data_IF_353661766004
#
_entry.id   IF_353661766004
#
_cell.length_a   1.000
_cell.length_b   1.000
_cell.length_c   1.000
_cell.angle_alpha   90.00
_cell.angle_beta   90.00
_cell.angle_gamma   90.00
#
_symmetry.space_group_name_H-M   'P 1'
#
loop_
_entity.id
_entity.type
_entity.pdbx_description
1 polymer ?
#
# COMPACT_ATOMS: atom_id res chain seq x y z
N UNK A 1 12.59 36.79 29.92
CA UNK A 1 11.53 35.43 29.77
C UNK A 1 11.17 35.44 28.07
N UNK A 2 11.94 34.72 27.51
CA UNK A 2 11.83 33.91 25.90
C UNK A 2 12.47 32.67 25.75
N UNK A 3 12.05 32.03 26.70
CA UNK A 3 12.72 30.74 26.61
C UNK A 3 11.96 29.30 26.44
N UNK A 4 10.72 29.74 26.95
CA UNK A 4 10.22 28.19 26.61
C UNK A 4 9.17 27.86 25.46
N UNK A 5 8.93 29.17 24.21
CA UNK A 5 8.19 29.01 23.11
C UNK A 5 9.07 28.37 21.66
N UNK A 6 10.30 27.95 21.86
CA UNK A 6 10.85 27.50 21.11
C UNK A 6 10.82 25.67 20.88
N UNK A 7 10.67 25.16 22.13
CA UNK A 7 10.72 23.61 22.18
C UNK A 7 9.69 23.30 21.55
N UNK A 8 8.31 23.96 21.99
CA UNK A 8 7.05 23.67 21.24
C UNK A 8 6.51 22.92 19.75
N UNK A 9 7.49 24.47 19.15
CA UNK A 9 7.64 24.23 17.11
C UNK A 9 8.23 23.07 16.79
N UNK A 10 9.43 23.10 17.76
CA UNK A 10 10.64 21.93 16.76
C UNK A 10 9.89 20.76 16.97
N UNK A 11 9.12 19.99 18.03
CA UNK A 11 8.07 18.86 18.42
C UNK A 11 7.01 18.98 16.67
N UNK A 12 6.06 19.89 16.98
CA UNK A 12 5.20 20.21 15.51
C UNK A 12 5.40 19.92 14.60
N UNK A 13 6.70 19.77 13.87
CA UNK A 13 7.92 19.57 12.50
C UNK A 13 7.58 18.27 12.41
N UNK A 14 7.72 16.96 13.10
CA UNK A 14 8.26 15.54 13.22
C UNK A 14 6.83 15.31 12.73
N UNK A 15 5.39 15.62 12.76
CA UNK A 15 4.32 14.54 12.46
C UNK A 15 3.91 15.07 11.40
N UNK A 16 4.62 16.32 10.32
CA UNK A 16 3.83 16.61 8.83
C UNK A 16 4.80 15.64 7.68
N UNK A 17 5.70 14.46 8.27
CA UNK A 17 6.15 14.29 7.05
C UNK A 17 5.72 12.62 6.41
N UNK A 18 4.15 12.22 7.07
CA UNK A 18 3.96 10.36 7.29
C UNK A 18 2.74 10.61 6.84
N UNK A 19 2.07 11.63 5.57
CA UNK A 19 0.70 11.90 5.27
C UNK A 19 0.40 10.93 4.13
N UNK A 20 0.61 9.97 3.82
CA UNK A 20 0.62 9.23 2.61
C UNK A 20 0.14 7.62 2.84
N UNK A 21 -0.21 7.04 3.98
CA UNK A 21 -0.94 5.90 4.17
C UNK A 21 -2.53 5.61 4.63
N UNK A 22 -3.17 5.02 4.05
CA UNK A 22 -4.16 4.42 4.47
C UNK A 22 -4.31 3.77 5.28
N UNK A 23 -2.78 3.18 5.75
CA UNK A 23 -3.15 2.79 7.50
C UNK A 23 -1.86 3.54 7.93
N UNK A 24 -1.91 4.16 9.07
CA UNK A 24 -1.14 4.65 9.58
C UNK A 24 -1.26 3.73 11.09
N UNK A 25 -1.74 2.87 10.74
CA UNK A 25 -1.82 1.83 12.08
C UNK A 25 -0.18 1.33 12.31
N UNK A 26 0.43 0.76 11.48
CA UNK A 26 1.97 0.36 12.11
C UNK A 26 3.08 1.32 11.97
N UNK A 27 2.61 2.45 11.97
CA UNK A 27 3.46 3.78 12.49
C UNK A 27 3.24 3.91 14.64
N UNK A 28 2.58 3.61 14.95
CA UNK A 28 2.29 3.88 16.57
C UNK A 28 3.27 3.23 17.25
N UNK A 29 4.09 3.94 18.07
CA UNK A 29 4.70 3.20 19.28
C UNK A 29 3.93 2.32 20.00
N UNK A 30 4.48 0.86 20.16
CA UNK A 30 3.95 -0.40 20.70
C UNK A 30 3.47 0.63 22.30
N UNK A 31 2.20 0.27 23.18
CA UNK A 31 2.54 0.69 24.15
C UNK A 31 2.97 -0.39 25.57
N UNK A 32 3.86 0.11 26.13
CA UNK A 32 4.15 -0.56 27.08
C UNK A 32 3.06 -0.88 28.06
N UNK A 33 2.88 -2.59 28.82
CA UNK A 33 1.97 -2.90 29.47
C UNK A 33 2.87 -2.57 30.79
N UNK A 34 2.74 -1.38 32.00
CA UNK A 34 3.15 -1.25 32.66
C UNK A 34 3.51 -2.21 34.04
N UNK A 35 4.49 -2.64 34.39
CA UNK A 35 4.34 -2.91 35.41
C UNK A 35 5.63 -2.00 36.44
N UNK A 36 4.87 -2.39 37.61
CA UNK A 36 6.07 -1.64 38.26
C UNK A 36 7.26 -1.88 38.37
N UNK A 37 8.19 -1.48 38.27
CA UNK A 37 9.73 -1.54 38.48
C UNK A 37 10.74 -2.37 39.83
N UNK A 38 10.25 -3.32 39.50
CA UNK A 38 11.26 -4.39 40.44
C UNK A 38 12.36 -4.27 39.60
N UNK A 39 13.65 -4.25 40.52
CA UNK A 39 14.85 -4.75 39.78
C UNK A 39 14.84 -6.15 39.61
N UNK A 40 14.79 -6.57 38.28
CA UNK A 40 15.08 -8.17 37.97
C UNK A 40 16.11 -8.24 37.02
N UNK A 41 16.74 -9.10 37.31
CA UNK A 41 18.46 -9.02 36.46
C UNK A 41 17.98 -9.04 35.10
N UNK A 42 18.51 -8.08 34.74
CA UNK A 42 18.53 -6.92 33.11
C UNK A 42 19.04 -8.47 32.60
N UNK A 43 19.91 -9.32 32.44
CA UNK A 43 20.43 -10.58 31.94
C UNK A 43 19.54 -11.39 31.23
N UNK A 44 18.32 -11.82 32.40
CA UNK A 44 17.30 -13.00 32.39
C UNK A 44 16.96 -13.35 31.25
N UNK A 45 16.64 -13.79 30.25
CA UNK A 45 15.64 -14.13 29.30
C UNK A 45 14.43 -14.14 29.47
N UNK A 46 13.89 -14.30 30.54
CA UNK A 46 12.90 -14.63 30.81
C UNK A 46 12.43 -12.63 31.28
N UNK A 47 12.99 -12.41 31.90
CA UNK A 47 12.75 -10.94 32.45
C UNK A 47 12.59 -9.99 30.73
N UNK A 48 13.30 -10.02 29.72
CA UNK A 48 13.08 -9.44 28.47
C UNK A 48 12.04 -10.21 27.59
N UNK A 49 11.35 -10.86 28.14
CA UNK A 49 10.14 -11.64 27.48
C UNK A 49 8.98 -10.69 28.15
N UNK A 50 8.95 -10.97 29.67
CA UNK A 50 8.13 -9.86 30.60
C UNK A 50 8.12 -8.26 30.90
N UNK A 51 9.50 -7.61 29.80
CA UNK A 51 9.10 -6.38 29.46
C UNK A 51 9.44 -6.15 28.01
N UNK A 52 8.70 -6.88 27.51
CA UNK A 52 8.67 -6.82 26.10
C UNK A 52 6.88 -6.16 25.75
N UNK A 53 7.02 -5.63 24.91
CA UNK A 53 5.82 -4.29 24.11
C UNK A 53 4.36 -5.89 23.62
N UNK A 54 3.76 -5.26 24.12
CA UNK A 54 2.20 -5.83 23.22
C UNK A 54 0.99 -4.82 22.65
N UNK A 55 0.97 -5.23 21.37
CA UNK A 55 -0.16 -4.10 20.99
C UNK A 55 -0.87 -4.95 20.39
N UNK A 56 -2.29 -4.37 20.42
CA UNK A 56 -3.27 -5.13 20.22
C UNK A 56 -4.42 -4.00 18.87
N UNK A 57 -5.07 -4.53 17.98
CA UNK A 57 -5.66 -4.09 16.95
C UNK A 57 -7.09 -4.40 17.04
N UNK A 58 -8.07 -4.03 16.83
CA UNK A 58 -9.58 -4.60 16.34
C UNK A 58 -9.70 -3.52 15.41
N UNK A 59 -10.57 -4.43 14.04
CA UNK A 59 -11.10 -3.51 12.90
C UNK A 59 -12.43 -4.05 13.03
N UNK A 60 -13.33 -3.29 12.56
CA UNK A 60 -14.32 -3.38 11.96
C UNK A 60 -14.50 -2.65 10.53
N UNK A 61 -14.81 -3.14 9.31
CA UNK A 61 -14.47 -2.82 8.17
C UNK A 61 -15.80 -3.16 7.25
N UNK A 62 -16.56 -2.12 6.59
CA UNK A 62 -17.74 -2.17 6.18
C UNK A 62 -17.15 -1.55 4.54
N UNK A 63 -18.07 -2.16 3.77
CA UNK A 63 -17.79 -2.05 1.83
C UNK A 63 -18.49 -2.01 1.22
N UNK A 64 -18.81 -1.25 0.45
CA UNK A 64 -20.20 -1.24 -0.46
C UNK A 64 -19.97 -1.24 -1.64
N UNK A 65 -20.08 -1.63 -3.10
CA UNK A 65 -19.71 -0.95 -4.33
C UNK A 65 -21.24 -1.22 -4.84
N UNK A 66 -21.28 0.50 -5.62
CA UNK A 66 -22.83 0.98 -6.32
C UNK A 66 -22.31 0.49 -7.72
N UNK A 67 -22.41 -0.35 -8.81
CA UNK A 67 -22.13 -0.23 -9.85
C UNK A 67 -23.11 0.26 -11.07
N UNK A 68 -23.08 0.97 -11.87
CA UNK A 68 -24.65 1.39 -12.84
C UNK A 68 -25.05 -0.28 -13.43
N UNK A 69 -26.13 0.18 -13.33
CA UNK A 69 -27.40 -0.92 -13.99
C UNK A 69 -27.52 -2.75 -12.92
N UNK A 70 -26.65 -2.51 -11.72
CA UNK A 70 -26.28 -3.77 -10.97
C UNK A 70 -26.93 -3.48 -9.46
N UNK A 71 -26.96 -4.84 -9.27
CA UNK A 71 -27.17 -4.79 -7.32
C UNK A 71 -25.68 -4.16 -7.28
N UNK A 72 -26.14 -3.80 -5.61
CA UNK A 72 -25.34 -3.82 -4.58
C UNK A 72 -24.49 -4.91 -3.82
N UNK A 73 -23.18 -4.63 -4.42
CA UNK A 73 -22.39 -5.40 -3.92
C UNK A 73 -21.95 -4.80 -1.91
N UNK A 74 -21.64 -5.96 -0.90
CA UNK A 74 -21.54 -5.37 0.00
C UNK A 74 -21.33 -6.64 1.14
N UNK A 75 -19.81 -5.86 1.86
CA UNK A 75 -19.45 -6.74 3.02
C UNK A 75 -19.19 -5.94 4.46
N UNK A 76 -19.26 -6.39 5.27
CA UNK A 76 -18.64 -6.32 6.77
C UNK A 76 -18.07 -7.05 7.57
N UNK A 77 -16.32 -6.91 7.11
CA UNK A 77 -15.42 -7.63 8.22
C UNK A 77 -15.27 -7.05 9.35
N UNK A 78 -14.73 -8.08 10.61
CA UNK A 78 -14.80 -7.96 11.73
C UNK A 78 -13.22 -8.98 11.96
N UNK A 79 -12.44 -7.91 12.51
CA UNK A 79 -11.15 -8.72 12.66
C UNK A 79 -9.99 -8.03 13.69
N UNK A 80 -8.96 -8.99 14.58
CA UNK A 80 -8.26 -8.29 14.87
C UNK A 80 -7.01 -8.80 14.76
N UNK A 81 -6.25 -8.71 16.16
CA UNK A 81 -4.53 -8.91 16.03
C UNK A 81 -3.77 -8.91 17.16
N UNK A 82 -3.09 -9.13 17.80
CA UNK A 82 -2.05 -9.44 18.46
C UNK A 82 -0.25 -9.15 18.55
N UNK A 83 0.28 -8.18 18.86
CA UNK A 83 1.33 -8.32 18.38
C UNK A 83 2.45 -8.16 19.46
N UNK A 84 3.12 -8.85 19.60
CA UNK A 84 4.42 -9.11 20.57
C UNK A 84 5.85 -8.56 20.31
N UNK A 85 6.47 -7.85 21.01
CA UNK A 85 7.94 -7.41 20.59
C UNK A 85 8.72 -7.68 21.92
N UNK A 86 9.37 -8.50 21.90
CA UNK A 86 10.85 -8.95 23.10
C UNK A 86 11.30 -7.65 23.09
N UNK A 87 11.83 -7.30 24.87
CA UNK A 87 12.95 -6.34 24.89
C UNK A 87 14.07 -6.97 24.68
N UNK A 88 15.33 -5.73 23.76
CA UNK A 88 15.79 -6.37 23.18
C UNK A 88 17.21 -7.45 24.15
N UNK A 89 18.24 -8.21 23.88
CA UNK A 89 18.78 -9.04 24.96
C UNK A 89 20.26 -8.99 23.95
N UNK A 90 21.33 -8.42 24.00
CA UNK A 90 22.67 -8.64 23.17
C UNK A 90 22.42 -7.76 21.84
N UNK A 91 21.37 -6.92 22.15
CA UNK A 91 20.55 -6.11 20.27
C UNK A 91 19.93 -7.04 19.72
N UNK A 92 19.39 -8.27 20.01
CA UNK A 92 18.82 -8.89 19.55
C UNK A 92 16.99 -9.00 20.29
N UNK A 93 15.99 -8.98 19.45
CA UNK A 93 14.84 -9.13 19.76
C UNK A 93 13.85 -9.80 18.61
N UNK A 94 12.51 -10.20 19.18
CA UNK A 94 12.35 -11.37 18.30
C UNK A 94 10.85 -10.84 18.65
N UNK A 95 9.78 -10.22 17.36
CA UNK A 95 8.44 -9.80 17.05
C UNK A 95 7.78 -11.36 16.86
N UNK A 96 6.58 -11.32 17.09
CA UNK A 96 5.29 -12.13 16.64
C UNK A 96 4.08 -11.45 16.43
N UNK A 97 2.94 -11.61 15.44
CA UNK A 97 1.84 -11.17 15.25
C UNK A 97 0.87 -11.98 14.47
N UNK A 98 -0.15 -12.24 14.98
CA UNK A 98 -1.34 -12.57 14.49
C UNK A 98 -2.24 -12.06 14.24
N UNK A 99 -3.12 -12.52 13.21
CA UNK A 99 -4.70 -11.63 12.91
C UNK A 99 -5.62 -12.72 12.44
N UNK A 100 -6.71 -11.84 12.65
CA UNK A 100 -7.58 -13.13 12.39
C UNK A 100 -9.05 -12.15 11.92
N UNK A 101 -9.86 -12.35 10.43
CA UNK A 101 -10.83 -12.45 10.10
C UNK A 101 -11.90 -12.79 9.96
N UNK A 102 -13.04 -12.17 10.28
CA UNK A 102 -14.19 -12.64 9.97
C UNK A 102 -15.19 -12.33 8.96
N UNK A 103 -16.01 -12.74 8.30
CA UNK A 103 -17.22 -12.73 7.30
C UNK A 103 -18.96 -12.03 8.30
N UNK A 104 -18.92 -10.92 8.76
CA UNK A 104 -20.11 -10.86 9.54
C UNK A 104 -21.36 -10.81 8.78
N UNK A 105 -21.36 -10.22 7.46
CA UNK A 105 -22.08 -10.56 6.68
C UNK A 105 -21.61 -9.97 5.05
N UNK A 106 -22.49 -10.53 4.08
CA UNK A 106 -21.82 -10.56 2.99
C UNK A 106 -22.74 -10.26 1.47
N UNK A 107 -22.80 -9.66 0.79
CA UNK A 107 -23.31 -10.40 -0.72
C UNK A 107 -22.97 -11.77 -1.15
N UNK A 108 -23.24 -11.82 -2.32
CA UNK A 108 -22.80 -13.02 -3.03
C UNK A 108 -21.20 -12.84 -3.52
N UNK A 109 -20.03 -13.58 -2.70
CA UNK A 109 -18.58 -13.34 -3.10
C UNK A 109 -18.24 -14.41 -3.91
N UNK A 110 -18.96 -15.30 -4.12
CA UNK A 110 -18.27 -16.51 -4.22
C UNK A 110 -18.60 -16.79 -6.06
N UNK A 111 -19.97 -16.32 -6.44
CA UNK A 111 -20.28 -16.27 -7.33
C UNK A 111 -19.79 -15.01 -8.45
N UNK A 112 -19.10 -15.56 -9.72
CA UNK A 112 -19.34 -13.74 -10.87
C UNK A 112 -20.09 -13.29 -10.86
N UNK A 113 -19.90 -11.55 -10.66
CA UNK A 113 -21.06 -11.33 -11.27
C UNK A 113 -21.44 -11.27 -12.29
N UNK A 114 -23.28 -11.37 -12.54
CA UNK A 114 -23.85 -11.89 -13.67
C UNK A 114 -23.69 -11.12 -15.13
N UNK A 115 -23.50 -9.86 -14.78
CA UNK A 115 -23.26 -9.44 -16.17
C UNK A 115 -21.98 -8.69 -16.64
N UNK A 116 -20.59 -8.99 -15.43
CA UNK A 116 -19.44 -8.98 -16.33
C UNK A 116 -19.06 -10.49 -16.38
N UNK A 117 -18.96 -11.68 -15.64
CA UNK A 117 -18.72 -12.47 -15.64
C UNK A 117 -17.42 -12.70 -14.92
N UNK A 118 -16.88 -11.75 -13.78
CA UNK A 118 -16.10 -11.13 -13.13
C UNK A 118 -16.25 -11.61 -11.36
N UNK A 119 -15.30 -12.23 -10.54
CA UNK A 119 -14.92 -12.08 -9.15
C UNK A 119 -15.38 -10.50 -8.42
N UNK A 120 -16.05 -10.45 -7.00
CA UNK A 120 -16.10 -9.51 -7.07
C UNK A 120 -14.83 -8.77 -6.57
N UNK A 121 -14.74 -7.74 -6.56
CA UNK A 121 -13.18 -6.77 -6.60
C UNK A 121 -13.04 -6.37 -5.34
N UNK A 122 -13.73 -5.65 -4.54
CA UNK A 122 -13.83 -4.64 -3.42
C UNK A 122 -14.20 -5.14 -2.28
N UNK A 123 -14.95 -5.78 -2.31
CA UNK A 123 -15.65 -6.44 -0.88
C UNK A 123 -14.68 -7.91 -0.25
N UNK A 124 -14.32 -8.97 -1.60
CA UNK A 124 -14.08 -9.92 -1.74
C UNK A 124 -12.73 -9.82 -1.11
N UNK A 125 -12.01 -8.96 -1.46
CA UNK A 125 -10.56 -8.29 -0.60
C UNK A 125 -10.41 -7.96 0.47
N UNK A 126 -11.58 -8.08 0.85
CA UNK A 126 -11.48 -7.71 2.63
C UNK A 126 -11.18 -9.25 3.19
N UNK A 127 -11.50 -10.64 2.77
CA UNK A 127 -11.20 -11.73 3.23
C UNK A 127 -10.72 -12.50 2.20
N UNK A 128 -10.20 -13.90 2.16
CA UNK A 128 -9.95 -14.78 1.32
C UNK A 128 -9.96 -14.67 0.04
N UNK A 129 -9.34 -13.81 -1.04
CA UNK A 129 -9.54 -14.44 -2.53
C UNK A 129 -9.40 -15.51 -3.09
N UNK A 130 -8.37 -16.37 -2.13
CA UNK A 130 -7.95 -17.66 -2.71
C UNK A 130 -9.44 -18.73 -2.28
N UNK A 131 -9.88 -18.47 -1.60
CA UNK A 131 -11.05 -19.52 -1.27
C UNK A 131 -12.30 -18.49 -0.38
N UNK A 132 -12.68 -17.59 -1.71
CA UNK A 132 -14.03 -17.03 -1.50
C UNK A 132 -15.57 -17.83 -0.25
N UNK A 133 -15.27 -19.10 -0.48
CA UNK A 133 -16.14 -19.48 0.47
C UNK A 133 -15.86 -19.68 2.10
N UNK A 134 -14.32 -19.38 1.76
CA UNK A 134 -14.05 -19.55 4.12
C UNK A 134 -14.48 -17.83 4.77
N UNK A 135 -15.24 -18.00 5.43
CA UNK A 135 -16.05 -17.00 6.26
C UNK A 135 -15.37 -16.95 7.58
N UNK A 136 -14.79 -17.99 7.84
CA UNK A 136 -14.47 -17.74 9.42
C UNK A 136 -12.91 -18.55 9.78
N UNK A 137 -12.42 -18.97 8.74
CA UNK A 137 -11.07 -19.17 9.14
C UNK A 137 -10.06 -18.53 8.40
N UNK A 138 -9.73 -17.67 8.27
CA UNK A 138 -9.36 -16.29 8.05
C UNK A 138 -8.01 -15.60 8.82
N UNK A 139 -7.62 -16.80 9.37
CA UNK A 139 -6.39 -16.05 10.42
C UNK A 139 -4.83 -16.40 9.48
N UNK A 140 -3.81 -15.64 10.10
CA UNK A 140 -2.72 -15.18 9.37
C UNK A 140 -2.23 -14.95 10.65
N UNK A 141 -0.97 -16.16 11.02
CA UNK A 141 0.46 -15.39 11.39
C UNK A 141 1.42 -14.75 10.95
N UNK A 142 0.92 -13.25 11.36
CA UNK A 142 1.45 -12.16 9.98
C UNK A 142 2.97 -12.41 10.57
N UNK A 143 3.55 -11.36 11.84
CA UNK A 143 4.81 -11.72 11.76
C UNK A 143 5.80 -12.68 12.39
N UNK A 144 6.55 -13.12 12.45
CA UNK A 144 7.82 -13.52 13.23
C UNK A 144 9.24 -13.42 12.43
N UNK A 145 9.69 -12.92 13.75
CA UNK A 145 11.09 -12.58 13.18
C UNK A 145 12.01 -12.37 14.11
N UNK A 146 14.04 -12.49 14.07
CA UNK A 146 14.79 -12.12 15.30
C UNK A 146 15.31 -10.61 14.41
N UNK A 147 15.27 -9.65 15.33
CA UNK A 147 15.88 -7.96 14.81
C UNK A 147 16.66 -7.96 15.66
N UNK A 148 18.39 -8.01 14.58
CA UNK A 148 19.66 -6.77 15.52
C UNK A 148 19.49 -5.60 15.36
N UNK A 149 19.22 -5.16 16.48
CA UNK A 149 19.52 -3.14 16.46
C UNK A 149 20.86 -2.86 17.11
N UNK A 150 21.94 -2.16 16.52
CA UNK A 150 23.16 -1.65 17.64
C UNK A 150 23.32 -0.72 16.36
N UNK A 151 23.42 0.08 17.46
CA UNK A 151 23.72 1.92 16.86
C UNK A 151 22.83 2.44 15.50
N UNK A 152 23.10 2.42 14.41
CA UNK A 152 22.46 3.03 13.16
C UNK A 152 22.03 1.63 12.31
N UNK A 153 22.52 0.61 12.68
CA UNK A 153 22.15 -0.66 11.87
C UNK A 153 20.94 -1.39 12.22
N UNK A 154 20.21 -1.33 11.81
CA UNK A 154 18.82 -2.94 12.07
C UNK A 154 18.72 -3.58 10.83
N UNK A 155 19.03 -5.15 11.14
CA UNK A 155 18.75 -6.03 10.24
C UNK A 155 17.63 -6.79 10.67
N UNK A 156 16.58 -7.09 9.85
CA UNK A 156 15.75 -8.12 10.19
C UNK A 156 15.47 -9.32 9.36
N UNK A 157 15.13 -10.47 10.21
CA UNK A 157 15.23 -11.74 9.47
C UNK A 157 13.99 -12.52 10.23
N UNK A 158 13.24 -12.93 8.72
CA UNK A 158 11.83 -13.88 9.11
C UNK A 158 10.09 -13.05 8.28
N UNK A 159 9.26 -13.22 9.26
CA UNK A 159 7.85 -12.41 8.54
C UNK A 159 7.95 -11.56 9.11
N UNK A 160 7.89 -10.53 8.11
CA UNK A 160 7.71 -8.72 8.67
C UNK A 160 7.37 -7.54 7.96
N UNK A 161 6.83 -6.45 8.63
CA UNK A 161 6.33 -5.99 7.53
C UNK A 161 7.19 -5.03 6.66
N UNK A 162 7.17 -4.54 5.52
CA UNK A 162 7.84 -3.76 4.87
C UNK A 162 6.80 -2.64 4.35
N UNK A 163 7.50 -1.56 4.25
CA UNK A 163 7.16 -0.10 3.49
C UNK A 163 8.21 0.54 2.60
N UNK A 164 8.39 0.01 1.71
CA UNK A 164 9.13 0.91 0.33
C UNK A 164 8.36 1.37 -1.07
N UNK A 165 8.64 2.13 -1.81
CA UNK A 165 7.70 2.41 -2.97
C UNK A 165 7.26 1.77 -3.96
N UNK A 166 8.08 0.00 -3.92
CA UNK A 166 7.55 -0.90 -4.79
C UNK A 166 6.96 -2.10 -4.11
N UNK A 167 7.14 -2.59 -2.60
CA UNK A 167 6.57 -3.22 -1.62
C UNK A 167 5.87 -2.41 -0.34
N UNK A 168 4.59 -2.28 -0.30
CA UNK A 168 4.36 -1.10 0.49
C UNK A 168 2.62 -1.89 1.08
N UNK A 169 2.90 -1.16 2.71
CA UNK A 169 1.44 -1.26 3.39
C UNK A 169 0.65 -0.57 2.99
N UNK A 170 0.36 0.17 1.90
CA UNK A 170 -1.04 0.50 1.40
C UNK A 170 -2.20 0.06 0.78
N UNK A 171 -3.36 0.36 1.11
CA UNK A 171 -4.57 -0.37 0.46
C UNK A 171 -4.85 -1.80 0.94
N UNK A 172 -3.97 -1.38 2.60
CA UNK A 172 -4.16 -2.78 3.28
C UNK A 172 -5.52 -3.62 3.20
N UNK A 173 -6.71 -3.03 3.53
CA UNK A 173 -7.87 -3.14 3.68
C UNK A 173 -7.89 -3.93 5.66
N UNK A 174 -8.22 -5.42 5.54
CA UNK A 174 -8.48 -5.46 6.93
C UNK A 174 -6.80 -5.77 7.05
N UNK A 175 -5.88 -6.23 6.66
CA UNK A 175 -4.83 -6.56 6.94
C UNK A 175 -3.80 -6.28 5.56
N UNK A 176 -1.99 -5.72 5.95
CA UNK A 176 -1.52 -5.11 4.86
C UNK A 176 -0.71 -6.70 3.79
N UNK A 177 -0.20 -6.03 2.92
CA UNK A 177 1.00 -7.25 2.49
C UNK A 177 1.99 -7.56 3.30
N UNK A 178 2.76 -8.47 3.69
CA UNK A 178 3.67 -8.62 4.47
C UNK A 178 4.70 -9.62 3.71
N UNK A 179 6.22 -9.95 4.30
CA UNK A 179 6.99 -10.47 2.78
C UNK A 179 7.73 -11.49 4.43
N UNK A 180 8.70 -12.29 3.68
CA UNK A 180 9.72 -13.14 4.36
C UNK A 180 10.55 -13.05 3.72
N UNK A 181 12.17 -12.80 4.34
CA UNK A 181 13.52 -12.64 4.03
C UNK A 181 14.43 -12.29 4.96
N UNK A 182 15.26 -11.28 4.31
CA UNK A 182 16.41 -10.58 5.21
C UNK A 182 16.43 -9.03 4.86
N UNK A 183 15.80 -8.14 5.69
CA UNK A 183 15.96 -6.77 5.64
C UNK A 183 16.79 -6.00 6.74
N UNK A 184 18.08 -4.99 5.56
CA UNK A 184 18.96 -4.33 6.66
C UNK A 184 19.07 -3.04 6.43
N UNK A 185 18.99 -2.33 7.33
CA UNK A 185 18.61 -0.61 7.22
C UNK A 185 19.71 -0.01 7.94
N UNK A 186 20.23 0.72 7.74
CA UNK A 186 21.42 2.24 7.93
C UNK A 186 20.49 3.43 8.31
N UNK A 187 20.69 3.81 9.03
CA UNK A 187 19.99 4.98 9.45
C UNK A 187 20.80 5.59 10.28
N UNK A 188 20.89 6.85 10.08
CA UNK A 188 21.65 8.56 10.30
C UNK A 188 20.63 9.64 10.41
N UNK A 189 21.38 10.67 10.96
CA UNK A 189 19.98 11.68 10.63
C UNK A 189 19.56 12.34 9.73
N UNK A 190 20.55 12.08 8.71
CA UNK A 190 20.14 12.81 7.31
C UNK A 190 19.70 11.74 6.33
N UNK A 191 20.54 10.54 6.30
CA UNK A 191 20.76 9.61 5.28
C UNK A 191 20.01 8.21 6.03
N UNK A 192 19.35 7.54 4.97
CA UNK A 192 18.90 5.76 5.43
C UNK A 192 19.41 5.16 4.15
N UNK A 193 19.59 4.17 4.61
CA UNK A 193 20.13 3.03 3.32
C UNK A 193 19.72 1.92 3.32
N UNK A 194 18.69 1.20 2.41
CA UNK A 194 18.41 -0.54 2.78
C UNK A 194 18.68 -1.05 1.90
N UNK A 195 18.64 -2.87 2.19
CA UNK A 195 19.15 -3.66 1.39
C UNK A 195 18.52 -4.79 1.95
N UNK A 196 17.86 -5.77 0.98
CA UNK A 196 17.44 -6.88 1.98
C UNK A 196 17.21 -8.01 0.26
N UNK A 197 16.84 -9.42 1.04
CA UNK A 197 16.48 -10.21 -0.09
C UNK A 197 15.13 -10.88 0.68
N UNK A 198 13.75 -11.18 -0.69
CA UNK A 198 12.88 -11.26 0.24
C UNK A 198 12.63 -12.74 -0.48
N UNK A 199 11.90 -13.44 -0.20
CA UNK A 199 11.68 -14.76 -0.87
C UNK A 199 10.30 -15.48 -0.52
N UNK A 200 9.21 -15.25 0.09
CA UNK A 200 8.22 -15.49 0.24
C UNK A 200 7.32 -14.02 0.91
N UNK A 201 6.01 -13.75 0.43
CA UNK A 201 4.93 -12.62 0.56
C UNK A 201 3.52 -13.59 1.47
N UNK A 202 3.11 -12.66 1.68
CA UNK A 202 1.64 -13.10 2.27
C UNK A 202 0.93 -11.48 2.04
N UNK A 203 0.49 -11.60 0.69
CA UNK A 203 -0.49 -10.27 0.43
C UNK A 203 -1.37 -10.33 1.10
N UNK A 204 -2.16 -8.92 1.28
CA UNK A 204 -3.13 -8.59 1.66
C UNK A 204 -4.81 -9.62 1.19
N UNK A 205 -5.35 -9.59 2.19
CA UNK A 205 -6.37 -10.59 1.40
C UNK A 205 -6.65 -11.79 1.33
N UNK A 206 -5.37 -12.42 1.50
CA UNK A 206 -5.45 -14.02 1.46
C UNK A 206 -4.59 -14.52 3.50
N UNK A 207 -4.69 -15.96 2.96
CA UNK A 207 -3.86 -16.21 4.60
C UNK A 207 -2.76 -16.88 4.33
N UNK A 208 -2.16 -17.22 3.38
CA UNK A 208 -1.01 -17.52 2.91
C UNK A 208 0.20 -17.52 2.76
N UNK A 209 1.25 -18.20 2.76
CA UNK A 209 2.25 -17.68 2.33
C UNK A 209 3.06 -18.27 1.47
N UNK A 210 2.78 -17.72 0.55
CA UNK A 210 3.31 -18.18 -1.52
C UNK A 210 4.93 -17.59 -1.51
N UNK A 211 5.53 -18.57 -2.40
CA UNK A 211 6.98 -17.67 -2.96
C UNK A 211 7.03 -16.63 -3.77
N UNK A 212 7.74 -16.21 -4.45
CA UNK A 212 7.61 -14.95 -4.69
C UNK A 212 6.88 -15.49 -6.18
N UNK A 213 7.26 -16.24 -6.95
CA UNK A 213 6.84 -16.24 -8.66
C UNK A 213 4.82 -16.63 -7.75
N UNK A 214 4.69 -17.58 -7.00
CA UNK A 214 3.38 -18.06 -6.34
C UNK A 214 2.58 -16.66 -6.11
N UNK A 215 3.17 -15.52 -5.99
CA UNK A 215 2.62 -14.35 -4.87
C UNK A 215 2.39 -13.60 -6.21
N UNK A 216 2.53 -14.26 -7.32
CA UNK A 216 2.28 -12.86 -8.60
C UNK A 216 0.90 -13.21 -9.33
N UNK A 217 -0.14 -12.98 -9.11
CA UNK A 217 -1.41 -13.13 -10.44
C UNK A 217 -2.35 -14.56 -9.25
N UNK A 218 -2.37 -13.80 -7.85
CA UNK A 218 -3.16 -14.38 -6.97
C UNK A 218 -4.68 -13.28 -7.40
N UNK A 219 -4.42 -11.92 -7.88
CA UNK A 219 -5.45 -11.21 -8.19
C UNK A 219 -5.69 -10.99 -9.81
N UNK A 220 -6.87 -10.48 -10.21
CA UNK A 220 -7.32 -10.57 -11.43
C UNK A 220 -5.77 -10.55 -12.66
N UNK A 221 -5.12 -11.50 -13.51
CA UNK A 221 -4.41 -11.40 -14.12
C UNK A 221 -4.33 -10.64 -15.42
N UNK A 222 -5.47 -10.10 -15.92
CA UNK A 222 -5.64 -9.28 -17.28
C UNK A 222 -5.56 -9.82 -18.51
N UNK A 223 -4.88 -9.41 -19.49
CA UNK A 223 -4.88 -10.03 -21.00
C UNK A 223 -3.50 -9.20 -21.28
N UNK A 224 -2.82 -10.55 -22.19
CA UNK A 224 -1.63 -10.57 -22.69
C UNK A 224 -2.17 -9.15 -23.51
N UNK A 225 -0.49 -8.84 -24.68
CA UNK A 225 -0.49 -7.66 -25.41
C UNK A 225 -1.52 -7.99 -26.71
N UNK A 226 -1.91 -9.33 -26.96
CA UNK A 226 -2.70 -9.43 -28.24
C UNK A 226 -4.18 -9.59 -27.89
N UNK A 227 -4.58 -9.49 -26.26
CA UNK A 227 -5.99 -9.81 -25.55
C UNK A 227 -6.40 -11.02 -25.38
N UNK A 228 -5.41 -12.27 -25.55
CA UNK A 228 -5.51 -13.64 -24.82
C UNK A 228 -5.72 -13.30 -23.40
N UNK A 229 -6.05 -14.01 -22.80
CA UNK A 229 -6.08 -14.49 -21.15
C UNK A 229 -4.77 -14.73 -20.80
N UNK A 230 -3.84 -13.89 -19.98
CA UNK A 230 -2.66 -13.93 -19.33
C UNK A 230 -2.81 -15.46 -18.78
N UNK A 231 -1.68 -15.97 -19.00
CA UNK A 231 -1.40 -17.71 -18.23
C UNK A 231 -0.36 -17.44 -16.88
N UNK A 232 -0.24 -16.60 -17.03
CA UNK A 232 0.57 -16.58 -15.85
C UNK A 232 0.79 -16.21 -14.42
N UNK A 233 -0.24 -16.85 -13.81
CA UNK A 233 -0.93 -17.40 -12.48
C UNK A 233 0.14 -18.64 -12.50
N UNK A 234 0.87 -18.85 -11.36
CA UNK A 234 0.88 -20.79 -11.02
C UNK A 234 2.07 -20.90 -12.24
N UNK A 235 2.71 -20.09 -13.19
CA UNK A 235 3.39 -20.66 -14.46
C UNK A 235 4.62 -19.75 -14.43
N UNK A 236 4.89 -18.96 -13.86
CA UNK A 236 6.17 -17.99 -13.31
C UNK A 236 7.50 -18.87 -12.40
N UNK A 237 8.73 -18.28 -12.89
CA UNK A 237 9.63 -18.91 -11.93
C UNK A 237 10.41 -17.76 -11.69
N UNK A 238 10.83 -17.67 -10.13
CA UNK A 238 11.46 -16.43 -9.69
C UNK A 238 11.97 -17.28 -8.21
N UNK A 239 13.26 -16.87 -7.66
CA UNK A 239 13.56 -17.63 -6.42
C UNK A 239 13.59 -16.02 -5.19
N UNK A 240 13.24 -14.87 -5.90
CA UNK A 240 13.36 -13.75 -4.45
C UNK A 240 12.83 -12.16 -5.68
N UNK A 241 13.36 -11.14 -4.56
CA UNK A 241 13.24 -10.12 -4.58
C UNK A 241 14.62 -9.44 -4.09
N UNK A 242 15.34 -9.26 -4.80
CA UNK A 242 16.39 -8.11 -4.48
C UNK A 242 15.49 -6.96 -4.51
N UNK A 243 16.07 -6.00 -3.26
CA UNK A 243 15.56 -4.93 -3.05
C UNK A 243 16.74 -3.94 -2.38
N UNK A 244 17.24 -2.61 -3.10
CA UNK A 244 17.85 -2.04 -2.66
C UNK A 244 17.39 -0.07 -2.47
N UNK A 245 17.92 0.00 -1.70
CA UNK A 245 17.20 2.03 -1.15
C UNK A 245 18.03 2.45 -0.73
N UNK A 246 18.04 4.11 -1.15
CA UNK A 246 18.85 5.08 -0.46
C UNK A 246 17.44 6.49 -0.39
N UNK A 247 17.77 6.83 1.10
CA UNK A 247 16.93 8.15 1.14
C UNK A 247 18.02 9.08 1.53
N UNK A 248 18.12 10.27 0.90
CA UNK A 248 19.42 11.30 1.31
C UNK A 248 19.16 12.74 1.07
N UNK A 249 19.27 12.94 2.38
CA UNK A 249 19.19 14.55 2.70
C UNK A 249 20.56 15.28 2.50
N UNK A 250 21.27 15.34 1.19
CA UNK A 250 22.07 16.07 0.80
C UNK A 250 21.69 17.63 0.94
N UNK A 251 20.51 18.11 0.42
CA UNK A 251 20.59 19.77 0.06
C UNK A 251 18.91 19.72 1.31
N UNK A 252 19.40 20.96 1.88
CA UNK A 252 18.33 21.17 3.36
C UNK A 252 16.97 21.44 2.39
N UNK A 253 16.21 20.69 3.04
CA UNK A 253 15.01 20.57 2.72
C UNK A 253 14.76 19.79 1.22
N UNK A 254 15.41 19.13 0.61
CA UNK A 254 15.50 18.29 -0.36
C UNK A 254 15.58 16.75 -0.02
N UNK A 255 14.67 15.90 -0.31
CA UNK A 255 14.62 14.70 0.35
C UNK A 255 15.00 14.03 -1.39
N UNK A 256 16.02 13.33 -1.27
CA UNK A 256 16.43 12.78 -2.42
C UNK A 256 16.05 11.47 -2.69
N UNK A 257 15.26 9.99 -3.25
CA UNK A 257 15.28 8.82 -2.96
C UNK A 257 16.01 7.93 -4.43
N UNK A 258 16.34 6.90 -4.27
CA UNK A 258 16.68 6.19 -4.77
C UNK A 258 16.51 4.51 -4.66
N UNK A 259 16.02 4.34 -5.28
CA UNK A 259 15.20 2.61 -5.45
C UNK A 259 15.49 1.62 -6.48
N UNK A 260 15.89 0.59 -6.35
CA UNK A 260 16.01 -0.72 -6.98
C UNK A 260 15.35 -2.35 -6.51
N UNK A 261 14.58 -2.74 -7.37
CA UNK A 261 13.84 -3.72 -7.16
C UNK A 261 13.78 -4.57 -8.14
N UNK A 262 14.85 -5.58 -8.09
CA UNK A 262 15.03 -6.82 -9.43
C UNK A 262 14.35 -8.21 -8.58
N UNK A 263 13.07 -8.30 -9.34
CA UNK A 263 12.28 -9.73 -9.54
C UNK A 263 13.28 -10.75 -10.27
N UNK A 264 14.00 -11.36 -9.26
CA UNK A 264 14.32 -12.60 -10.02
C UNK A 264 14.00 -13.50 -11.48
N UNK A 265 14.58 -13.42 -12.59
CA UNK A 265 13.63 -13.80 -13.63
C UNK A 265 12.81 -13.26 -14.56
N UNK A 266 12.15 -12.23 -13.69
CA UNK A 266 11.19 -11.45 -14.13
C UNK A 266 11.09 -10.11 -14.76
N UNK A 267 11.54 -9.27 -14.21
CA UNK A 267 11.72 -7.52 -14.43
C UNK A 267 12.71 -7.03 -13.40
N UNK A 268 12.97 -5.51 -13.74
CA UNK A 268 13.79 -4.87 -13.06
C UNK A 268 13.20 -3.55 -12.83
N UNK A 269 13.16 -2.92 -11.75
CA UNK A 269 11.82 -1.21 -11.57
C UNK A 269 13.18 -0.75 -10.79
N UNK A 270 13.65 0.23 -11.25
CA UNK A 270 14.63 1.85 -10.67
C UNK A 270 13.69 2.78 -10.83
N UNK A 271 13.74 3.76 -9.04
CA UNK A 271 12.97 4.79 -8.99
C UNK A 271 14.31 5.49 -8.97
N UNK A 272 13.95 6.96 -8.89
CA UNK A 272 14.48 8.30 -8.81
C UNK A 272 13.87 9.21 -8.75
N UNK A 273 13.62 9.91 -7.53
CA UNK A 273 12.42 10.78 -6.69
C UNK A 273 13.19 11.76 -6.14
N UNK A 274 12.56 13.27 -6.31
CA UNK A 274 13.40 14.67 -5.98
C UNK A 274 12.13 15.26 -4.66
N UNK A 275 12.15 14.96 -3.81
CA UNK A 275 11.13 16.21 -2.90
C UNK A 275 11.60 17.47 -2.40
N UNK A 276 11.52 18.26 -2.74
CA UNK A 276 11.07 19.86 -1.76
C UNK A 276 10.30 19.67 -0.75
N UNK A 277 10.57 19.63 0.53
CA UNK A 277 9.58 19.29 1.59
C UNK A 277 8.86 21.00 1.68
N UNK A 278 7.80 21.72 2.09
CA UNK A 278 7.51 22.79 2.56
C UNK A 278 7.87 22.84 3.99
N UNK A 279 8.30 24.80 4.08
CA UNK A 279 9.05 25.34 5.74
C UNK A 279 7.62 26.30 5.65
N UNK A 280 7.58 26.62 7.31
CA UNK A 280 6.85 27.59 7.89
C UNK A 280 7.34 28.65 6.72
N UNK A 281 8.40 29.75 6.62
CA UNK A 281 9.17 30.33 5.32
C UNK A 281 8.90 30.22 4.33
N UNK A 282 8.66 29.03 3.62
CA UNK A 282 8.09 28.70 1.89
C UNK A 282 7.17 27.73 2.07
N UNK A 283 6.00 27.51 2.00
CA UNK A 283 4.84 26.85 1.85
C UNK A 283 4.50 26.29 1.14
N UNK A 284 5.72 26.44 -0.28
CA UNK A 284 5.31 25.59 -1.80
C UNK A 284 6.36 24.50 -1.34
N UNK A 285 5.74 23.74 -1.85
CA UNK A 285 6.68 21.86 -2.25
C UNK A 285 6.48 21.55 -3.76
N UNK A 286 7.62 20.44 -4.14
CA UNK A 286 7.37 20.20 -5.83
C UNK A 286 7.96 18.97 -5.67
N UNK A 287 7.65 17.77 -5.94
CA UNK A 287 8.34 16.46 -6.39
C UNK A 287 8.63 16.25 -8.16
N UNK A 288 9.50 15.41 -8.27
CA UNK A 288 10.07 14.85 -9.79
C UNK A 288 9.86 13.13 -9.19
N UNK A 289 9.74 12.57 -10.12
CA UNK A 289 9.68 11.18 -10.40
C UNK A 289 10.03 10.65 -11.55
N UNK A 290 11.02 9.78 -11.28
CA UNK A 290 11.23 8.54 -12.69
C UNK A 290 11.06 7.35 -12.18
N UNK A 291 11.06 6.25 -13.10
CA UNK A 291 10.46 5.29 -13.39
C UNK A 291 10.78 4.09 -14.18
N UNK A 292 11.78 3.79 -14.53
CA UNK A 292 12.31 2.53 -15.38
C UNK A 292 12.34 1.07 -15.36
N UNK A 293 11.19 0.49 -16.24
CA UNK A 293 11.12 -0.91 -15.69
C UNK A 293 11.57 -1.97 -17.05
N UNK A 294 12.64 -2.97 -16.88
CA UNK A 294 13.16 -3.69 -18.36
C UNK A 294 12.76 -5.21 -17.96
N UNK A 295 12.26 -5.91 -18.97
CA UNK A 295 11.99 -7.00 -18.25
C UNK A 295 13.65 -7.73 -18.37
N UNK A 296 13.48 -9.11 -17.64
CA UNK A 296 14.46 -9.91 -17.04
C UNK A 296 14.78 -11.22 -18.05
N UNK A 297 15.14 -11.65 -18.30
CA UNK A 297 15.02 -13.03 -19.19
C UNK A 297 14.18 -13.26 -20.47
N UNK A 298 12.79 -13.91 -19.67
CA UNK A 298 11.83 -14.19 -20.29
C UNK A 298 10.55 -13.75 -20.02
N UNK A 299 10.93 -12.99 -19.04
CA UNK A 299 9.43 -12.41 -18.21
C UNK A 299 8.92 -12.99 -17.08
N UNK A 300 9.84 -14.19 -16.76
CA UNK A 300 9.35 -15.53 -15.80
C UNK A 300 8.82 -16.62 -16.52
N UNK A 301 8.58 -16.81 -17.32
CA UNK A 301 8.05 -18.10 -18.38
C UNK A 301 8.82 -17.76 -20.00
N UNK A 302 9.02 -19.01 -20.25
CA UNK A 302 9.63 -18.87 -21.76
C UNK A 302 8.51 -19.44 -22.68
N UNK A 303 7.71 -19.53 -22.38
CA UNK A 303 6.04 -19.46 -23.27
C UNK A 303 5.01 -18.13 -23.05
N UNK A 304 5.22 -17.22 -24.54
CA UNK A 304 4.96 -15.76 -24.43
C UNK A 304 3.44 -15.77 -23.22
N UNK A 305 2.52 -16.71 -23.69
CA UNK A 305 1.11 -16.54 -23.04
C UNK A 305 1.20 -16.61 -21.62
N UNK A 306 2.35 -16.91 -21.24
CA UNK A 306 2.29 -16.97 -19.42
C UNK A 306 3.73 -16.09 -18.71
N UNK A 307 4.11 -15.52 -19.62
CA UNK A 307 5.34 -14.27 -19.14
C UNK A 307 4.61 -13.16 -17.99
N UNK A 308 4.27 -12.67 -17.45
CA UNK A 308 4.43 -11.61 -16.34
C UNK A 308 5.04 -10.44 -17.32
N UNK A 309 5.95 -10.20 -17.82
CA UNK A 309 6.92 -8.65 -17.99
C UNK A 309 6.70 -9.11 -19.62
N UNK A 310 6.46 -8.61 -20.87
CA UNK A 310 6.40 -9.23 -22.24
C UNK A 310 7.81 -9.08 -22.75
N UNK A 311 8.92 -9.62 -22.97
CA UNK A 311 10.19 -9.46 -23.40
C UNK A 311 10.33 -8.14 -24.82
N UNK A 312 9.13 -7.91 -25.43
CA UNK A 312 9.41 -6.90 -26.16
C UNK A 312 8.94 -5.58 -25.56
N UNK A 313 8.41 -5.47 -24.42
CA UNK A 313 8.34 -4.32 -23.82
C UNK A 313 9.21 -4.04 -22.43
N UNK A 314 9.14 -2.41 -22.42
CA UNK A 314 9.74 -1.48 -21.21
C UNK A 314 8.73 -0.53 -21.09
N UNK A 315 9.00 -0.09 -19.67
CA UNK A 315 8.13 0.75 -19.79
C UNK A 315 9.00 1.86 -18.43
N UNK A 316 8.80 3.46 -18.91
CA UNK A 316 9.50 4.48 -17.90
C UNK A 316 7.75 5.35 -18.25
N UNK A 317 8.47 5.64 -16.53
CA UNK A 317 7.24 6.61 -16.15
C UNK A 317 8.06 7.92 -15.59
N UNK A 318 7.49 8.73 -15.63
CA UNK A 318 7.51 10.24 -15.05
C UNK A 318 6.42 10.81 -14.20
N UNK A 319 6.64 11.53 -13.49
CA UNK A 319 5.60 12.03 -12.05
C UNK A 319 6.42 13.59 -11.97
N UNK A 320 5.26 14.31 -11.66
CA UNK A 320 5.51 15.29 -11.09
C UNK A 320 4.68 16.19 -10.23
N UNK A 321 4.82 16.72 -9.00
CA UNK A 321 3.64 17.64 -8.07
C UNK A 321 4.34 18.50 -7.69
N UNK A 322 3.50 19.61 -7.50
CA UNK A 322 3.22 20.89 -7.03
C UNK A 322 1.90 20.65 -6.05
N UNK A 323 2.77 22.03 -4.71
CA UNK A 323 1.72 22.12 -3.58
C UNK A 323 2.18 23.33 -2.60
N UNK A 324 1.43 23.53 -2.14
CA UNK A 324 1.48 24.23 -1.16
C UNK A 324 0.26 24.16 0.19
N UNK A 325 1.07 24.66 1.21
CA UNK A 325 0.40 24.41 2.86
C UNK A 325 -0.14 25.48 2.87
N UNK A 326 -1.40 25.97 3.70
CA UNK A 326 -1.66 27.14 4.05
C UNK A 326 -2.33 27.00 5.17
N UNK A 327 -2.01 27.32 6.31
CA UNK A 327 -2.99 26.89 7.35
C UNK A 327 -2.86 25.35 7.64
N UNK A 328 -4.25 25.31 7.61
CA UNK A 328 -4.80 23.76 7.72
C UNK A 328 -4.80 22.79 6.59
N UNK A 329 -4.61 23.62 5.44
CA UNK A 329 -4.57 22.65 4.47
C UNK A 329 -3.43 22.76 3.60
N UNK A 330 -3.17 21.85 2.98
CA UNK A 330 -2.74 21.12 1.88
C UNK A 330 -3.09 21.23 0.92
N UNK A 331 -2.28 21.59 -0.58
CA UNK A 331 -3.20 21.62 -1.72
C UNK A 331 -2.22 20.80 -3.12
N UNK A 332 -2.39 20.13 -3.42
CA UNK A 332 -0.96 19.52 -4.49
C UNK A 332 -1.86 19.57 -6.18
N UNK A 333 -1.32 19.63 -6.84
CA UNK A 333 -1.48 19.54 -8.45
C UNK A 333 -0.41 18.36 -8.62
N UNK A 334 -0.93 17.19 -9.45
CA UNK A 334 0.25 15.71 -9.49
C UNK A 334 -0.43 15.35 -11.25
N UNK A 335 1.13 14.64 -11.30
CA UNK A 335 0.67 14.65 -13.23
C UNK A 335 1.73 13.24 -13.09
N UNK A 336 1.01 12.29 -13.52
CA UNK A 336 1.99 10.89 -14.33
C UNK A 336 1.77 10.58 -15.56
N UNK A 337 2.69 10.33 -16.19
CA UNK A 337 3.02 10.15 -17.96
C UNK A 337 3.38 8.94 -17.29
N UNK A 338 3.00 7.60 -18.00
CA UNK A 338 3.52 6.03 -18.83
C UNK A 338 3.49 6.20 -20.23
N UNK A 339 4.78 5.84 -20.63
CA UNK A 339 5.02 5.97 -22.40
C UNK A 339 4.42 4.97 -22.67
N UNK A 340 4.69 4.87 -23.84
CA UNK A 340 4.15 4.14 -24.90
C UNK A 340 4.87 2.96 -25.40
N UNK A 341 5.89 2.85 -25.02
CA UNK A 341 6.90 1.47 -25.12
C UNK A 341 6.06 0.02 -24.62
N UNK A 342 5.56 -0.05 -23.36
CA UNK A 342 4.65 -0.71 -23.14
C UNK A 342 4.00 -0.63 -21.55
N UNK A 343 3.75 -1.63 -20.93
CA UNK A 343 2.79 -1.63 -19.52
C UNK A 343 3.56 -1.22 -18.36
N UNK A 344 3.53 0.10 -17.91
CA UNK A 344 4.45 -0.36 -16.26
C UNK A 344 3.13 -0.77 -15.27
N UNK A 345 4.18 -2.08 -14.87
CA UNK A 345 3.98 -3.66 -14.45
C UNK A 345 4.75 -3.59 -12.66
N UNK A 346 3.11 -3.35 -11.57
CA UNK A 346 3.78 -3.93 -10.76
C UNK A 346 2.63 -4.98 -9.84
N UNK A 347 3.57 -6.49 -9.24
CA UNK A 347 2.62 -6.91 -8.27
C UNK A 347 1.35 -6.16 -7.74
N UNK A 348 0.30 -6.71 -7.72
CA UNK A 348 -0.90 -5.59 -6.92
C UNK A 348 -0.57 -6.42 -5.54
N UNK A 349 -0.24 -7.81 -5.73
CA UNK A 349 -0.52 -8.10 -4.53
C UNK A 349 1.01 -7.79 -3.47
N UNK A 350 1.57 -7.09 -3.96
CA UNK A 350 2.68 -6.13 -3.17
C UNK A 350 2.73 -5.15 -2.56
N UNK A 351 1.42 -4.30 -3.00
CA UNK A 351 1.13 -3.25 -2.64
C UNK A 351 0.25 -2.39 -3.77
N UNK A 352 0.71 -0.85 -3.71
CA UNK A 352 0.17 -0.02 -4.96
C UNK A 352 1.39 1.07 -5.34
N UNK A 353 1.14 1.43 -6.67
CA UNK A 353 1.56 2.30 -7.44
C UNK A 353 2.25 3.56 -6.14
N UNK A 354 3.94 3.43 -6.64
CA UNK A 354 4.29 4.91 -5.88
C UNK A 354 4.07 6.35 -6.67
N UNK A 355 3.33 6.72 -7.61
CA UNK A 355 3.06 7.35 -8.05
C UNK A 355 2.15 8.59 -7.36
N UNK A 356 2.54 10.16 -7.47
CA UNK A 356 1.63 11.41 -6.86
C UNK A 356 0.64 11.33 -7.40
N UNK A 357 -0.08 10.79 -8.21
CA UNK A 357 -1.33 10.95 -8.72
C UNK A 357 -2.44 9.93 -8.10
N UNK A 358 -1.57 8.68 -7.30
CA UNK A 358 -1.85 7.81 -6.94
C UNK A 358 -3.66 8.35 -5.60
N UNK A 359 -4.86 8.00 -6.35
CA UNK A 359 -6.22 8.33 -5.41
C UNK A 359 -6.52 6.69 -4.77
N UNK A 360 -7.53 6.82 -3.54
CA UNK A 360 -7.74 5.44 -3.15
C UNK A 360 -9.05 5.04 -4.48
N UNK A 361 -8.61 3.87 -4.36
CA UNK A 361 -9.37 3.02 -5.77
C UNK A 361 -9.09 3.25 -7.03
N UNK A 362 -8.43 3.91 -7.29
CA UNK A 362 -6.98 4.11 -8.44
C UNK A 362 -6.56 2.81 -9.07
N UNK A 363 -6.17 2.86 -10.28
CA UNK A 363 -5.18 2.25 -10.87
C UNK A 363 -4.75 2.06 -11.87
N UNK A 364 -2.87 2.74 -12.18
CA UNK A 364 -2.24 2.85 -13.22
C UNK A 364 -1.47 1.82 -13.51
N UNK A 365 -1.09 0.68 -12.78
CA UNK A 365 -0.51 -0.26 -12.71
C UNK A 365 -1.03 -1.25 -14.04
N UNK A 366 -0.67 -2.08 -15.02
CA UNK A 366 -1.17 -2.72 -16.04
C UNK A 366 -1.42 -1.65 -17.50
N UNK A 367 -1.52 -0.29 -17.57
CA UNK A 367 -1.22 0.50 -18.43
C UNK A 367 0.07 1.14 -18.73
N UNK A 368 0.10 1.27 -20.59
CA UNK A 368 0.89 2.21 -21.12
C UNK A 368 0.51 3.04 -21.54
N UNK A 369 1.10 4.17 -22.41
CA UNK A 369 0.66 5.19 -22.92
C UNK A 369 -0.65 6.53 -21.80
N UNK A 370 -0.72 6.42 -20.93
CA UNK A 370 -1.31 6.68 -19.92
C UNK A 370 -0.58 8.31 -19.23
N UNK A 371 -1.93 9.46 -19.04
CA UNK A 371 -1.70 10.35 -18.37
C UNK A 371 -2.28 10.26 -17.52
N UNK A 372 -1.97 10.82 -16.13
CA UNK A 372 -3.11 11.16 -15.51
C UNK A 372 -2.79 12.48 -14.63
N UNK A 373 -3.94 13.47 -14.18
CA UNK A 373 -3.81 14.45 -13.48
C UNK A 373 -4.95 14.42 -12.16
N UNK A 374 -4.00 14.91 -11.30
CA UNK A 374 -4.85 14.68 -10.08
C UNK A 374 -4.51 15.96 -9.35
N UNK A 375 -5.49 16.33 -8.79
CA UNK A 375 -5.84 17.61 -7.89
C UNK A 375 -6.18 16.61 -6.46
N UNK A 376 -5.07 17.33 -5.11
CA UNK A 376 -5.74 16.41 -3.79
C UNK A 376 -5.45 17.70 -2.93
N UNK A 377 -6.77 17.85 -2.07
CA UNK A 377 -6.44 18.98 -1.14
C UNK A 377 -6.68 17.94 0.78
N UNK A 378 -5.77 18.60 1.45
CA UNK A 378 -6.20 17.53 2.83
C UNK A 378 -6.20 18.99 3.34
N UNK A 379 -6.94 18.31 4.74
CA UNK A 379 -7.40 19.60 5.82
C UNK A 379 -7.12 19.17 7.05
N UNK A 380 -6.80 19.85 7.67
CA UNK A 380 -5.73 19.27 8.93
C UNK A 380 -6.59 20.03 10.21
N UNK A 381 -7.38 19.67 11.36
CA UNK A 381 -7.89 20.22 12.02
C UNK A 381 -7.10 20.98 13.22
N UNK A 382 -6.71 21.92 13.77
CA UNK A 382 -6.11 22.50 14.95
C UNK A 382 -6.39 22.06 16.26
N UNK A 383 -7.72 21.52 16.48
CA UNK A 383 -7.94 21.73 17.90
C UNK A 383 -9.61 20.38 18.14
N UNK A 384 -9.96 19.52 16.72
CA UNK A 384 -10.41 18.57 16.54
C UNK A 384 -9.29 17.52 15.92
N UNK A 385 -9.49 16.29 16.01
CA UNK A 385 -8.66 15.15 15.87
C UNK A 385 -9.14 14.32 14.36
N UNK A 386 -9.15 15.74 13.56
CA UNK A 386 -10.14 15.08 12.53
C UNK A 386 -9.33 15.41 11.15
N UNK A 387 -8.82 14.68 10.00
CA UNK A 387 -8.35 14.73 9.37
C UNK A 387 -9.73 14.51 7.69
N UNK A 388 -9.16 15.33 6.67
CA UNK A 388 -10.21 15.20 5.76
C UNK A 388 -9.16 15.28 3.91
N UNK A 389 -9.58 14.04 3.85
CA UNK A 389 -8.69 14.27 2.24
C UNK A 389 -9.48 14.20 1.11
N UNK A 390 -9.67 15.04 0.34
CA UNK A 390 -10.22 14.95 -1.46
C UNK A 390 -9.18 15.13 -2.62
N UNK A 391 -9.57 14.16 -3.62
CA UNK A 391 -9.16 14.36 -4.75
C UNK A 391 -9.84 14.09 -6.11
N UNK A 392 -9.78 14.91 -7.12
CA UNK A 392 -10.25 14.63 -8.35
C UNK A 392 -9.10 14.40 -9.43
N UNK A 393 -9.52 13.92 -10.06
CA UNK A 393 -8.30 12.69 -10.93
C UNK A 393 -8.82 12.74 -12.25
N UNK A 394 -8.10 13.19 -13.82
CA UNK A 394 -8.46 12.88 -14.68
C UNK A 394 -7.72 11.39 -15.77
N UNK A 395 -8.28 10.45 -15.90
CA UNK A 395 -7.10 9.25 -15.69
C UNK A 395 -7.48 8.88 -17.38
N UNK A 396 -6.24 9.63 -18.59
CA UNK A 396 -6.23 9.07 -19.66
C UNK A 396 -5.67 8.09 -20.06
N UNK A 397 -6.66 6.82 -20.36
CA UNK A 397 -6.21 5.66 -20.28
C UNK A 397 -5.94 5.14 -21.66
N UNK A 398 -5.25 4.52 -22.38
CA UNK A 398 -5.54 4.01 -23.85
C UNK A 398 -6.69 3.26 -23.59
N UNK A 399 -7.48 3.15 -25.24
CA UNK A 399 -8.66 2.38 -25.33
C UNK A 399 -8.61 1.03 -24.55
N UNK A 400 -9.96 0.56 -24.43
CA UNK A 400 -10.11 -0.64 -23.60
C UNK A 400 -9.83 -1.64 -24.75
N UNK A 401 -10.07 -1.78 -25.84
CA UNK A 401 -9.23 -2.76 -26.55
C UNK A 401 -7.77 -2.49 -27.58
N UNK A 402 -7.04 -1.87 -26.66
CA UNK A 402 -5.69 -1.31 -27.11
C UNK A 402 -4.86 -2.81 -26.41
N UNK A 403 -4.60 -3.47 -26.13
CA UNK A 403 -4.70 -4.33 -25.27
C UNK A 403 -2.99 -4.60 -25.01
N UNK A 404 -2.83 -3.76 -26.07
CA UNK A 404 -0.98 -3.93 -26.06
C UNK A 404 -0.58 -3.02 -24.50
N UNK A 405 -1.49 -2.01 -24.55
CA UNK A 405 -1.04 -0.44 -23.18
C UNK A 405 -2.26 -0.80 -22.60
N UNK A 406 -3.01 -1.74 -22.12
CA UNK A 406 -4.42 -1.41 -21.46
C UNK A 406 -4.66 -3.18 -20.80
N UNK A 407 -3.95 -3.18 -19.90
CA UNK A 407 -3.88 -4.97 -19.20
C UNK A 407 -5.43 -5.43 -18.96
N UNK A 408 -6.06 -4.41 -18.63
CA UNK A 408 -7.22 -4.56 -17.76
C UNK A 408 -8.70 -4.27 -18.50
N UNK A 409 -8.93 -3.89 -19.57
CA UNK A 409 -9.65 -3.19 -20.34
C UNK A 409 -10.33 -2.04 -19.63
N UNK A 410 -9.79 -0.93 -18.45
CA UNK A 410 -10.06 0.02 -18.25
C UNK A 410 -10.90 1.63 -18.89
N UNK A 411 -11.79 1.51 -19.23
CA UNK A 411 -12.12 3.13 -19.43
C UNK A 411 -11.31 3.75 -19.35
N UNK A 412 -10.77 5.06 -20.21
CA UNK A 412 -10.27 6.43 -19.46
C UNK A 412 -11.87 7.08 -18.65
N UNK A 413 -11.27 7.35 -17.50
CA UNK A 413 -12.47 7.84 -16.31
C UNK A 413 -11.82 9.38 -15.52
N UNK A 414 -13.09 9.83 -14.84
CA UNK A 414 -13.16 10.96 -13.93
C UNK A 414 -12.90 10.23 -12.22
N UNK A 415 -12.29 11.10 -11.69
CA UNK A 415 -12.82 10.16 -10.19
C UNK A 415 -12.49 11.01 -9.46
N UNK A 416 -13.43 11.40 -8.20
CA UNK A 416 -13.68 11.87 -7.07
C UNK A 416 -13.31 10.88 -5.87
N UNK A 417 -12.79 11.46 -4.97
CA UNK A 417 -12.14 11.24 -3.71
C UNK A 417 -13.06 11.97 -2.12
N UNK A 418 -13.33 11.19 -1.12
CA UNK A 418 -12.91 11.78 0.09
C UNK A 418 -12.96 10.53 1.12
N UNK A 419 -11.87 11.22 1.71
CA UNK A 419 -11.09 9.90 2.87
C UNK A 419 -11.24 11.40 4.26
N UNK A 420 -12.36 10.87 5.43
CA UNK A 420 -12.25 11.78 7.02
C UNK A 420 -12.21 10.74 7.73
N UNK A 421 -10.84 11.19 8.35
CA UNK A 421 -10.52 10.69 9.64
C UNK A 421 -10.49 11.33 11.11
N UNK A 422 -11.61 10.25 12.21
CA UNK A 422 -11.52 11.13 13.25
C UNK A 422 -10.97 9.71 14.21
N UNK A 423 -9.96 10.67 15.12
CA UNK A 423 -8.98 9.62 16.41
C UNK A 423 -9.65 10.30 17.89
N UNK A 424 -10.80 9.59 18.08
CA UNK A 424 -11.58 9.34 19.38
C UNK A 424 -10.35 9.96 20.78
N UNK A 425 -11.12 10.78 21.81
CA UNK A 425 -9.96 11.30 22.82
C UNK A 425 -10.69 11.24 24.09
N UNK A 426 -10.48 11.23 25.07
CA UNK A 426 -11.07 11.76 26.36
C UNK A 426 -11.04 9.56 27.04
N UNK A 427 -12.32 9.33 27.34
CA UNK A 427 -13.11 7.86 27.32
C UNK A 427 -12.95 7.02 26.42
N UNK A 428 -12.82 7.70 25.00
CA UNK A 428 -12.87 6.79 23.73
C UNK A 428 -11.47 6.38 23.17
N UNK A 429 -10.58 6.94 23.97
CA UNK A 429 -9.18 6.87 23.06
C UNK A 429 -8.80 5.42 22.94
N UNK A 430 -8.00 5.72 21.44
CA UNK A 430 -7.59 4.54 20.63
C UNK A 430 -8.91 3.94 19.61
N UNK A 431 -9.79 4.87 19.64
CA UNK A 431 -10.89 4.42 18.76
C UNK A 431 -10.63 5.28 17.54
N UNK A 432 -10.25 4.82 16.44
CA UNK A 432 -10.50 5.86 15.04
C UNK A 432 -11.67 5.59 14.19
N UNK A 433 -12.50 6.51 13.55
CA UNK A 433 -13.09 6.43 12.70
C UNK A 433 -12.64 6.50 11.64
N UNK A 434 -12.99 5.95 10.47
CA UNK A 434 -13.00 6.54 8.90
C UNK A 434 -13.90 6.21 8.03
N UNK A 435 -14.25 7.49 7.52
CA UNK A 435 -15.00 6.84 6.02
C UNK A 435 -14.87 7.59 4.50
N UNK A 436 -14.81 6.33 3.91
CA UNK A 436 -14.17 6.52 2.63
C UNK A 436 -14.97 6.61 1.28
N UNK A 437 -15.17 7.61 0.46
CA UNK A 437 -16.24 7.54 -0.33
C UNK A 437 -14.74 7.31 -1.78
N UNK A 438 -15.82 6.77 -2.45
CA UNK A 438 -15.36 7.26 -4.17
C UNK A 438 -16.29 6.86 -5.02
N UNK A 439 -16.19 8.28 -6.38
CA UNK A 439 -16.72 7.83 -7.44
C UNK A 439 -16.42 7.52 -8.75
N UNK A 440 -16.38 7.00 -9.70
CA UNK A 440 -15.70 6.98 -11.15
C UNK A 440 -16.45 7.06 -12.53
N UNK A 441 -16.30 8.10 -13.04
CA UNK A 441 -17.09 7.86 -13.95
C UNK A 441 -16.37 7.90 -15.57
N UNK A 442 -17.06 6.95 -16.22
CA UNK A 442 -16.18 6.44 -17.52
C UNK A 442 -16.20 8.20 -18.64
N UNK A 443 -15.37 8.10 -18.72
CA UNK A 443 -15.11 9.55 -19.81
C UNK A 443 -15.19 8.86 -21.68
N UNK A 444 -14.69 8.10 -21.83
CA UNK A 444 -14.07 7.45 -22.95
C UNK A 444 -15.55 5.94 -23.33
N UNK A 445 -15.49 5.69 -24.32
CA UNK A 445 -16.34 4.89 -24.81
C UNK A 445 -16.59 3.29 -23.93
N UNK A 446 -17.77 2.83 -23.67
CA UNK A 446 -17.28 1.26 -22.77
C UNK A 446 -17.83 0.28 -23.38
N UNK A 447 -18.05 0.46 -25.17
CA UNK A 447 -18.98 -0.42 -25.84
C UNK A 447 -20.22 -0.61 -25.41
N UNK A 448 -20.60 -0.05 -23.86
CA UNK A 448 -22.33 -0.92 -23.88
C UNK A 448 -21.73 -1.94 -23.29
N UNK A 449 -20.50 -2.75 -23.05
CA UNK A 449 -20.32 -4.24 -22.48
C UNK A 449 -20.16 -3.89 -21.16
N UNK A 450 -20.99 -4.52 -20.05
CA UNK A 450 -21.14 -4.67 -18.91
C UNK A 450 -19.59 -4.79 -18.27
N UNK A 451 -18.42 -5.49 -18.95
CA UNK A 451 -17.41 -5.99 -18.82
C UNK A 451 -15.89 -5.06 -18.52
N UNK A 452 -16.31 -4.04 -18.84
CA UNK A 452 -15.57 -2.74 -19.46
C UNK A 452 -15.89 -1.65 -18.54
N UNK A 453 -17.16 -1.86 -17.16
CA UNK A 453 -17.49 -0.70 -16.78
C UNK A 453 -17.91 -1.43 -15.45
N UNK A 454 -18.25 -2.68 -15.06
CA UNK A 454 -18.58 -3.26 -13.80
C UNK A 454 -17.49 -3.47 -12.86
N UNK A 455 -17.04 -3.00 -11.90
CA UNK A 455 -16.17 -2.62 -10.78
C UNK A 455 -14.87 -1.54 -11.45
N UNK A 456 -15.01 -1.01 -12.03
CA UNK A 456 -14.04 -0.37 -13.50
C UNK A 456 -13.99 1.24 -13.09
N UNK A 457 -15.56 2.18 -13.74
CA UNK A 457 -16.16 2.83 -14.27
C UNK A 457 -17.76 2.75 -13.52
N UNK A 458 -18.39 4.07 -13.81
CA UNK A 458 -19.28 4.24 -13.50
C UNK A 458 -19.77 3.40 -12.54
N UNK A 459 -19.38 3.53 -11.15
CA UNK A 459 -19.17 3.24 -9.86
C UNK A 459 -18.93 4.17 -8.90
N UNK A 460 -19.92 4.16 -7.77
CA UNK A 460 -19.38 4.61 -6.35
C UNK A 460 -19.10 3.44 -5.05
N UNK A 461 -18.06 3.76 -4.22
CA UNK A 461 -17.60 2.47 -3.60
C UNK A 461 -17.68 3.69 -2.09
N UNK A 462 -18.30 2.90 -1.21
CA UNK A 462 -18.17 3.70 -0.03
C UNK A 462 -17.23 2.31 1.14
N UNK A 463 -16.78 3.30 2.00
CA UNK A 463 -16.03 2.23 3.05
C UNK A 463 -16.35 3.10 4.57
N UNK A 464 -16.85 2.14 5.42
CA UNK A 464 -16.85 2.71 7.04
C UNK A 464 -15.58 1.85 7.80
N UNK A 465 -15.01 2.68 8.23
CA UNK A 465 -13.97 1.55 8.63
C UNK A 465 -13.65 2.20 10.38
N UNK A 466 -13.51 1.22 11.89
CA UNK A 466 -13.26 1.52 12.72
C UNK A 466 -12.35 0.42 13.47
N UNK A 467 -11.52 1.38 14.26
CA UNK A 467 -10.05 0.61 14.53
C UNK A 467 -10.26 0.91 15.81
N UNK A 468 -9.65 0.14 16.49
CA UNK A 468 -9.70 0.40 18.45
C UNK A 468 -8.08 -0.09 18.10
N UNK A 469 -7.51 0.21 19.41
CA UNK A 469 -6.01 0.55 19.44
C UNK A 469 -5.75 0.20 20.69
N UNK A 470 -5.13 -0.96 21.26
CA UNK A 470 -4.69 -1.04 23.09
C UNK A 470 -3.44 -1.13 22.79
#
# INVERSE_FOLDING_TARGET
MIKPLLFSMASFILLISQANAQHQELNEDPKLWGKSKKELDSANLLYRFQMGTVHGHLRSFYSSTFNKNSQVEYAQAIGGGIQFKSKPLYNLSIGVSGFFVYDAISSDLINPHPLSNTLNRYELGLFDITDPANKTDIDRLEELYIQYQKNKVTITIGKQLLNTPFINLQDGRMRPTEVQGIWSQYRNKENKFYAGWLNRFSPRSTVEWYKTAESIGLYSVGVNIDGTKSGYKDALESKGVALVGAEIGLIKNHKIQFWNQYVDNIFNSSLVQIDKLPKASSPYYYGLQMIGQLVLNQGGNPDPTKTYFNPSQSSFVFGARFGRQLGQWDHSINFTRINKQGRYLMPREWGRDPFYTFLLGERNEGMGDLNAYVMKSKFTAKHLPLNVNMGMGYYDLPDILNFAMNKYSFPAYMQYNLDVRYAFTGFWKGWEAQVIYFYKDAVENTYNNPKYYINKADMGHFNFILNFHF
#
